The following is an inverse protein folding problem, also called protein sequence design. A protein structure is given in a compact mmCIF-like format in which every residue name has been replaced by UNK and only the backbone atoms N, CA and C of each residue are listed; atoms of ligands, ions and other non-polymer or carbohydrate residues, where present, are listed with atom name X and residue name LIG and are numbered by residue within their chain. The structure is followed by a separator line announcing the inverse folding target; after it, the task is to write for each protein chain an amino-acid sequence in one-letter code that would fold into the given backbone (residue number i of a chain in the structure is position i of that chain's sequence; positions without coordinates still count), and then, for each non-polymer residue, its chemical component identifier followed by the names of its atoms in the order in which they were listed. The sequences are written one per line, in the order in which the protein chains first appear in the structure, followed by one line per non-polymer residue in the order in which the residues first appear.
data_IF_857542355863
#
_entry.id   IF_857542355863
#
_cell.length_a   1.000
_cell.length_b   1.000
_cell.length_c   1.000
_cell.angle_alpha   90.00
_cell.angle_beta   90.00
_cell.angle_gamma   90.00
#
_symmetry.space_group_name_H-M   'P 1'
#
loop_
_entity.id
_entity.type
_entity.pdbx_description
1 polymer ?
#
# COMPACT_ATOMS: atom_id res chain seq x y z
N UNK A 1 -10.05 41.40 20.11
CA UNK A 1 -10.13 39.52 19.97
C UNK A 1 -9.69 38.80 19.23
N UNK A 2 -8.38 38.44 19.43
CA UNK A 2 -7.20 37.71 18.98
C UNK A 2 -8.00 36.25 17.92
N UNK A 3 -8.03 36.15 17.01
CA UNK A 3 -8.31 35.04 16.30
C UNK A 3 -6.93 33.70 16.73
N UNK A 4 -7.37 32.80 17.29
CA UNK A 4 -6.60 31.87 17.89
C UNK A 4 -7.12 30.63 16.94
N UNK A 5 -6.46 30.58 15.41
CA UNK A 5 -6.53 29.83 15.01
C UNK A 5 -5.26 28.66 15.45
N UNK A 6 -5.33 27.39 16.02
CA UNK A 6 -4.09 26.76 15.74
C UNK A 6 -2.91 26.85 14.46
N UNK A 7 -1.85 26.77 14.97
CA UNK A 7 -0.53 26.62 13.54
C UNK A 7 -1.08 25.87 12.74
N UNK A 8 -1.48 26.46 11.63
CA UNK A 8 -2.38 25.91 10.84
C UNK A 8 -1.51 24.76 9.80
N UNK A 9 -1.97 23.42 9.90
CA UNK A 9 -1.28 22.40 8.64
C UNK A 9 -1.65 23.20 7.31
N UNK A 10 -0.71 23.74 7.16
CA UNK A 10 -0.52 24.47 5.65
C UNK A 10 -1.53 23.99 4.56
N UNK A 11 -2.46 24.64 4.20
CA UNK A 11 -3.77 23.79 3.13
C UNK A 11 -3.35 23.61 2.07
N UNK A 12 -3.28 22.32 1.67
CA UNK A 12 -3.44 22.03 0.39
C UNK A 12 -2.11 20.72 0.07
N UNK A 13 -1.27 20.26 1.48
CA UNK A 13 -0.67 18.95 1.42
C UNK A 13 -1.17 17.76 1.95
N UNK A 14 -1.42 16.68 1.03
CA UNK A 14 -2.42 15.80 0.89
C UNK A 14 -1.64 14.51 0.80
N UNK A 15 -1.61 13.17 1.87
CA UNK A 15 -0.99 12.35 1.76
C UNK A 15 -1.93 10.84 1.79
N UNK A 16 -1.81 10.02 0.69
CA UNK A 16 -3.14 8.82 0.39
C UNK A 16 -1.90 7.83 0.15
N UNK A 17 -2.94 6.71 0.98
CA UNK A 17 -2.25 5.26 0.89
C UNK A 17 -3.16 4.67 0.12
N UNK A 18 -2.48 3.91 -0.68
CA UNK A 18 -3.00 3.03 -1.99
C UNK A 18 -2.80 1.47 -1.28
N UNK A 19 -3.29 0.64 -0.81
CA UNK A 19 -3.48 -0.49 -0.76
C UNK A 19 -4.15 -1.52 -1.19
N UNK A 20 -4.12 -2.73 -1.00
CA UNK A 20 -4.92 -3.89 -1.57
C UNK A 20 -4.03 -5.24 -1.96
N UNK A 21 -4.08 -6.51 -1.42
CA UNK A 21 -3.73 -8.17 -1.77
C UNK A 21 -2.55 -7.58 -2.83
N UNK A 22 -2.09 -8.57 -2.59
CA UNK A 22 -0.75 -8.59 -3.78
C UNK A 22 -1.50 -9.19 -5.03
N UNK A 23 -0.92 -8.28 -6.80
CA UNK A 23 -2.09 -9.12 -7.61
C UNK A 23 -3.00 -8.02 -7.97
N UNK A 24 -3.46 -7.16 -7.03
CA UNK A 24 -4.63 -5.93 -7.09
C UNK A 24 -4.06 -4.83 -8.26
N UNK A 25 -2.92 -4.65 -8.63
CA UNK A 25 -2.39 -3.70 -9.49
C UNK A 25 -2.21 -2.25 -8.68
N UNK A 26 -1.44 -2.51 -7.67
CA UNK A 26 -0.95 -1.38 -6.51
C UNK A 26 0.34 -0.42 -7.33
N UNK A 27 1.41 -1.77 -8.08
CA UNK A 27 2.53 -1.07 -9.24
C UNK A 27 1.73 -0.18 -10.24
N UNK A 28 1.00 -0.85 -11.24
CA UNK A 28 0.44 -0.20 -12.24
C UNK A 28 -0.13 1.30 -12.05
N UNK A 29 -0.80 1.12 -10.76
CA UNK A 29 -1.88 2.61 -10.18
C UNK A 29 -0.80 3.48 -9.76
N UNK A 30 0.59 2.76 -9.12
CA UNK A 30 1.76 3.82 -8.33
C UNK A 30 2.47 4.47 -9.77
N UNK A 31 2.43 3.73 -10.98
CA UNK A 31 3.25 4.13 -12.04
C UNK A 31 2.77 4.85 -12.69
N UNK A 32 1.39 4.77 -13.26
CA UNK A 32 0.18 5.97 -14.24
C UNK A 32 0.20 7.02 -13.01
N UNK A 33 0.18 7.21 -11.53
CA UNK A 33 -0.38 8.27 -11.05
C UNK A 33 1.19 9.57 -11.19
N UNK A 34 2.09 8.52 -11.39
CA UNK A 34 3.37 9.21 -11.39
C UNK A 34 4.05 9.54 -12.99
N UNK A 35 3.35 9.00 -13.49
CA UNK A 35 3.39 9.06 -15.44
C UNK A 35 2.23 10.19 -15.65
N UNK A 36 1.38 10.68 -14.74
CA UNK A 36 0.60 11.54 -14.59
C UNK A 36 1.62 12.85 -14.01
N UNK A 37 2.35 13.33 -13.34
CA UNK A 37 2.86 14.38 -12.34
C UNK A 37 2.43 14.27 -10.92
N UNK A 38 2.00 13.02 -10.95
CA UNK A 38 2.03 12.81 -9.05
C UNK A 38 3.24 12.37 -8.38
N UNK A 39 3.26 13.34 -7.23
CA UNK A 39 4.57 12.32 -6.60
C UNK A 39 3.86 11.11 -5.91
N UNK A 40 4.94 10.06 -5.93
CA UNK A 40 4.96 8.54 -5.46
C UNK A 40 5.74 8.18 -4.78
N UNK A 41 5.30 7.24 -3.95
CA UNK A 41 5.95 7.11 -2.98
C UNK A 41 5.66 5.21 -2.98
N UNK A 42 6.91 4.45 -3.43
CA UNK A 42 6.61 2.88 -3.54
C UNK A 42 7.35 2.36 -2.10
N UNK A 43 5.94 2.53 -1.41
CA UNK A 43 6.24 1.58 0.03
C UNK A 43 7.17 0.63 -0.25
N UNK A 44 6.96 -0.64 -0.99
CA UNK A 44 7.40 -2.02 -0.95
C UNK A 44 8.57 -1.83 -1.15
N UNK A 45 9.21 -0.76 -1.89
CA UNK A 45 10.85 -0.54 -2.40
C UNK A 45 11.42 0.05 -1.30
N UNK A 46 10.94 1.43 -1.00
CA UNK A 46 11.36 2.68 -0.75
C UNK A 46 11.38 2.75 1.17
N UNK A 47 10.59 1.83 1.57
CA UNK A 47 10.13 1.94 2.99
C UNK A 47 10.32 0.67 3.91
N UNK A 48 9.99 -0.48 2.91
CA UNK A 48 9.65 -1.93 3.42
C UNK A 48 10.72 -2.35 3.85
N UNK A 49 11.17 -3.40 4.68
CA UNK A 49 11.91 -3.88 5.65
C UNK A 49 11.57 -5.29 6.41
N UNK A 50 12.11 -6.35 6.42
CA UNK A 50 11.56 -7.18 7.52
C UNK A 50 11.70 -6.83 8.69
N UNK A 51 10.69 -6.97 9.62
CA UNK A 51 10.62 -6.69 11.14
C UNK A 51 9.63 -7.33 11.67
N UNK A 52 9.46 -7.23 13.08
CA UNK A 52 8.22 -7.61 13.92
C UNK A 52 6.98 -6.29 13.40
N UNK A 53 6.05 -6.62 13.59
CA UNK A 53 4.96 -5.62 13.11
C UNK A 53 4.54 -4.51 14.44
N UNK A 54 4.76 -5.64 15.36
CA UNK A 54 4.44 -4.75 16.65
C UNK A 54 5.68 -3.50 17.19
N UNK A 55 6.75 -4.25 17.42
CA UNK A 55 8.08 -3.49 17.61
C UNK A 55 8.75 -2.49 16.72
N UNK A 56 8.95 -3.18 15.77
CA UNK A 56 9.59 -2.70 13.97
C UNK A 56 10.45 -2.90 14.13
N UNK A 57 11.42 -3.97 15.00
CA UNK A 57 12.59 -4.49 15.02
C UNK A 57 12.78 -5.39 14.09
N UNK A 58 14.11 -4.76 13.42
CA UNK A 58 14.52 -5.84 12.28
C UNK A 58 14.82 -7.31 12.33
N UNK A 59 14.42 -8.20 11.83
CA UNK A 59 14.15 -9.68 11.67
C UNK A 59 15.00 -10.05 10.64
N UNK A 60 16.45 -10.05 11.01
CA UNK A 60 17.39 -10.73 10.29
C UNK A 60 18.13 -11.75 10.44
N UNK A 61 17.83 -12.76 9.21
CA UNK A 61 19.24 -14.06 9.66
C UNK A 61 18.34 -15.19 9.51
N UNK A 62 17.02 -14.99 9.06
CA UNK A 62 16.30 -16.46 9.13
C UNK A 62 16.25 -16.82 8.07
N UNK A 63 16.61 -18.07 7.24
CA UNK A 63 16.91 -18.91 6.28
C UNK A 63 14.79 -19.49 5.98
N UNK A 64 14.99 -20.06 4.65
CA UNK A 64 13.53 -20.50 4.29
C UNK A 64 13.63 -21.53 5.15
N UNK A 65 14.38 -22.40 5.13
CA UNK A 65 14.11 -23.65 5.32
C UNK A 65 14.15 -24.16 6.85
N UNK A 66 13.99 -22.85 7.61
CA UNK A 66 13.98 -23.33 8.77
C UNK A 66 12.13 -22.28 9.25
N UNK A 67 11.77 -21.99 8.39
CA UNK A 67 10.43 -21.83 8.89
C UNK A 67 9.08 -22.57 7.90
N UNK A 68 8.20 -23.18 8.97
CA UNK A 68 7.20 -23.92 7.95
C UNK A 68 6.74 -23.70 7.19
N UNK A 69 6.04 -22.18 7.39
CA UNK A 69 5.81 -21.42 6.53
C UNK A 69 5.96 -20.35 6.22
N UNK A 70 6.91 -20.21 5.47
CA UNK A 70 7.60 -19.25 4.47
C UNK A 70 7.13 -17.87 3.41
N UNK A 71 6.40 -18.23 3.29
CA UNK A 71 5.49 -17.08 2.50
C UNK A 71 4.31 -16.23 3.58
N UNK A 72 3.73 -17.23 4.43
CA UNK A 72 3.33 -16.72 5.45
C UNK A 72 4.02 -15.69 6.55
N UNK A 73 5.40 -16.39 6.52
CA UNK A 73 6.35 -15.75 7.60
C UNK A 73 6.66 -14.38 6.50
N UNK A 74 7.16 -14.53 5.50
CA UNK A 74 7.30 -13.01 4.87
C UNK A 74 6.63 -12.15 4.43
N UNK A 75 5.08 -12.88 4.72
CA UNK A 75 4.05 -11.22 4.30
C UNK A 75 4.02 -11.00 5.74
N UNK A 76 4.24 -11.93 6.98
CA UNK A 76 3.46 -10.89 8.64
C UNK A 76 4.52 -10.16 8.86
N UNK A 77 5.96 -10.52 8.03
CA UNK A 77 6.55 -9.62 8.90
C UNK A 77 7.15 -8.60 7.99
N UNK A 78 6.60 -8.46 6.40
CA UNK A 78 6.79 -7.11 5.83
C UNK A 78 6.28 -6.17 6.42
N UNK A 79 7.25 -5.07 6.62
CA UNK A 79 6.84 -3.99 7.37
C UNK A 79 7.78 -2.14 7.13
N UNK A 80 6.99 -1.61 7.06
CA UNK A 80 7.43 -0.24 6.61
C UNK A 80 8.12 0.48 7.75
N UNK A 81 9.47 0.97 7.50
CA UNK A 81 9.72 2.15 8.26
C UNK A 81 8.77 3.23 9.22
N UNK A 82 8.61 3.32 9.98
CA UNK A 82 7.35 4.01 10.91
C UNK A 82 7.92 5.68 10.63
N UNK A 83 9.35 5.92 10.80
CA UNK A 83 9.86 7.16 11.11
C UNK A 83 10.14 7.15 9.20
N UNK A 84 10.51 6.82 8.73
CA UNK A 84 10.42 7.78 7.06
C UNK A 84 9.05 7.69 6.36
N UNK A 85 8.15 6.83 7.35
CA UNK A 85 6.61 6.95 6.83
C UNK A 85 6.62 8.96 7.38
N UNK A 86 6.38 9.20 8.35
CA UNK A 86 6.36 10.13 9.58
C UNK A 86 6.99 11.01 8.29
N UNK A 87 8.37 10.67 8.13
CA UNK A 87 8.85 12.15 7.66
C UNK A 87 8.72 12.44 6.20
N UNK A 88 8.47 11.42 5.25
CA UNK A 88 7.65 11.76 4.17
C UNK A 88 6.06 12.20 4.15
N UNK A 89 5.40 11.87 4.82
CA UNK A 89 4.18 12.91 5.04
C UNK A 89 4.51 14.34 5.61
N UNK A 90 5.38 14.49 6.51
CA UNK A 90 5.76 15.92 7.06
C UNK A 90 6.44 16.81 5.98
N UNK A 91 6.56 16.30 4.60
CA UNK A 91 7.29 16.54 3.62
C UNK A 91 6.18 17.61 2.67
N UNK A 92 6.55 19.43 2.17
CA UNK A 92 5.48 19.59 1.99
C UNK A 92 5.83 20.25 0.64
N UNK A 93 6.69 19.75 -0.19
CA UNK A 93 7.11 20.02 -1.48
C UNK A 93 6.13 19.49 -2.43
N UNK A 94 4.72 19.04 -2.02
CA UNK A 94 4.61 18.09 -3.21
C UNK A 94 2.53 18.55 -2.56
N UNK A 95 2.04 18.86 -3.46
CA UNK A 95 0.77 19.32 -2.97
C UNK A 95 -0.20 18.11 -2.41
N UNK A 96 0.18 16.59 -3.35
CA UNK A 96 -0.23 15.45 -2.89
C UNK A 96 0.87 14.44 -3.07
N UNK A 97 0.89 13.42 -2.41
CA UNK A 97 1.74 12.13 -2.05
C UNK A 97 1.01 11.27 -1.98
N UNK A 98 1.40 10.00 -3.14
CA UNK A 98 0.36 8.83 -3.34
C UNK A 98 1.85 7.87 -2.26
N UNK A 99 1.32 6.96 -1.22
CA UNK A 99 1.92 6.06 -0.56
C UNK A 99 1.74 4.33 -1.75
N UNK A 100 2.14 3.48 -2.14
CA UNK A 100 1.45 2.40 -2.52
C UNK A 100 2.42 1.42 -2.27
N UNK A 101 1.68 0.38 -1.26
CA UNK A 101 2.26 -0.40 -0.83
C UNK A 101 0.94 -1.57 0.10
N UNK A 102 1.79 -2.26 0.95
CA UNK A 102 1.24 -2.64 2.21
C UNK A 102 1.95 -3.38 3.14
N UNK A 103 1.77 -2.79 4.49
CA UNK A 103 2.60 -3.18 5.61
C UNK A 103 1.82 -3.69 6.65
N UNK A 104 2.17 -4.81 7.25
CA UNK A 104 1.40 -5.61 8.03
C UNK A 104 1.55 -4.56 9.96
N UNK A 105 2.45 -3.26 9.85
CA UNK A 105 2.73 -2.56 11.09
C UNK A 105 1.60 -1.14 10.54
N UNK A 106 0.55 -1.13 9.68
CA UNK A 106 0.30 -0.21 9.10
C UNK A 106 -0.76 0.67 10.31
N UNK A 107 -1.37 -0.14 11.37
CA UNK A 107 -2.02 0.94 12.15
C UNK A 107 -0.93 1.37 12.76
N UNK A 108 0.14 1.41 12.55
CA UNK A 108 1.04 2.74 13.68
C UNK A 108 1.17 3.78 12.52
N UNK A 109 0.98 4.32 11.41
CA UNK A 109 1.27 5.30 10.75
C UNK A 109 -0.37 5.38 9.79
N UNK A 110 -1.49 4.86 10.26
CA UNK A 110 -2.47 4.70 9.02
C UNK A 110 -3.61 6.77 9.14
N UNK A 111 -3.15 6.42 10.17
CA UNK A 111 -3.61 8.21 10.90
C UNK A 111 -3.04 9.43 10.34
N UNK A 112 -2.12 8.59 10.02
CA UNK A 112 -1.24 10.42 8.89
C UNK A 112 -1.88 10.30 7.68
N UNK A 113 -2.62 9.64 6.84
CA UNK A 113 -2.99 9.64 5.49
C UNK A 113 -4.29 10.79 5.72
N UNK A 114 -4.34 11.14 4.72
CA UNK A 114 -5.63 12.00 4.46
C UNK A 114 -7.13 11.37 3.47
N UNK A 115 -6.73 10.19 3.06
CA UNK A 115 -6.94 9.07 2.61
C UNK A 115 -6.20 7.43 2.11
N UNK A 116 -7.28 6.66 2.73
CA UNK A 116 -6.92 5.45 2.31
C UNK A 116 -7.69 4.94 1.36
N UNK A 117 -7.00 4.06 -0.17
CA UNK A 117 -7.54 3.58 -1.17
C UNK A 117 -7.53 1.68 -0.91
N UNK A 118 -8.38 1.33 -1.22
CA UNK A 118 -7.84 -0.29 -1.34
C UNK A 118 -8.29 -0.78 -2.49
N UNK A 119 -7.25 -0.85 -3.37
CA UNK A 119 -7.55 -1.38 -4.51
C UNK A 119 -8.56 -3.10 -4.38
N UNK A 120 -9.25 -3.55 -4.79
CA UNK A 120 -9.59 -4.85 -5.05
C UNK A 120 -10.21 -5.21 -6.05
N UNK A 121 -10.28 -7.03 -6.54
CA UNK A 121 -10.13 -7.22 -7.94
C UNK A 121 -11.30 -8.53 -7.97
N UNK A 122 -12.05 -9.03 -8.43
CA UNK A 122 -12.67 -10.53 -8.53
C UNK A 122 -11.24 -11.60 -8.36
N UNK A 123 -12.11 -12.77 -8.08
CA UNK A 123 -10.55 -13.57 -7.70
C UNK A 123 -10.30 -14.15 -9.29
N UNK A 124 -11.10 -14.20 -10.67
CA UNK A 124 -10.50 -14.64 -11.55
C UNK A 124 -9.79 -13.80 -12.35
N UNK A 125 -9.64 -12.15 -12.01
CA UNK A 125 -9.00 -10.99 -12.08
C UNK A 125 -7.14 -11.74 -11.47
N UNK A 126 -7.56 -11.52 -10.12
CA UNK A 126 -6.33 -11.90 -9.24
C UNK A 126 -5.98 -13.54 -10.14
N UNK A 127 -6.44 -14.12 -10.25
CA UNK A 127 -6.00 -15.56 -10.25
C UNK A 127 -5.21 -15.35 -11.80
N UNK A 128 -5.68 -14.68 -12.85
CA UNK A 128 -5.04 -14.16 -14.05
C UNK A 128 -3.79 -13.39 -13.81
N UNK A 129 -3.61 -12.66 -13.37
CA UNK A 129 -2.59 -11.60 -13.10
C UNK A 129 -1.74 -12.04 -12.42
N UNK A 130 -1.67 -12.92 -11.24
CA UNK A 130 -0.58 -13.69 -9.96
C UNK A 130 -0.06 -14.77 -10.84
N UNK A 131 -1.02 -15.52 -12.20
CA UNK A 131 0.03 -16.74 -13.04
C UNK A 131 0.67 -15.66 -13.61
N UNK A 132 0.85 -14.55 -14.15
CA UNK A 132 1.60 -13.77 -15.35
C UNK A 132 2.99 -13.34 -14.51
N UNK A 133 3.07 -13.36 -12.81
CA UNK A 133 3.88 -13.17 -12.11
C UNK A 133 5.49 -13.83 -12.51
N UNK A 134 6.28 -13.53 -12.38
CA UNK A 134 7.36 -14.17 -12.30
C UNK A 134 7.88 -14.51 -10.89
N UNK A 135 8.05 -16.23 -10.50
CA UNK A 135 8.76 -16.93 -9.42
C UNK A 135 9.64 -15.96 -8.38
N UNK A 136 10.69 -14.86 -8.81
CA UNK A 136 10.94 -14.39 -8.30
C UNK A 136 10.31 -12.81 -7.46
N UNK A 137 8.88 -12.86 -7.78
CA UNK A 137 8.51 -12.34 -7.17
C UNK A 137 7.08 -12.59 -6.23
N UNK A 138 7.03 -12.01 -5.05
CA UNK A 138 6.09 -12.14 -4.49
C UNK A 138 4.46 -12.62 -5.16
N UNK A 139 3.77 -13.76 -5.15
CA UNK A 139 2.73 -14.10 -5.96
C UNK A 139 3.31 -15.01 -7.08
N UNK A 140 4.28 -15.21 -7.51
CA UNK A 140 4.97 -15.97 -8.68
C UNK A 140 4.94 -17.55 -8.23
N UNK A 141 4.91 -17.77 -6.66
CA UNK A 141 5.33 -19.10 -6.35
C UNK A 141 3.81 -19.60 -6.15
N UNK A 142 3.24 -21.28 -6.53
CA UNK A 142 2.11 -21.84 -6.25
C UNK A 142 1.85 -21.29 -4.52
N UNK A 143 2.40 -21.54 -3.84
CA UNK A 143 2.54 -21.39 -1.93
C UNK A 143 1.80 -20.14 -1.96
N UNK A 144 2.39 -19.11 -2.15
CA UNK A 144 2.70 -17.81 -2.24
C UNK A 144 1.12 -17.89 -3.02
N UNK A 145 0.63 -17.88 -3.93
CA UNK A 145 -0.93 -17.45 -4.68
C UNK A 145 -1.81 -18.32 -3.56
N UNK A 146 -1.53 -19.34 -3.14
CA UNK A 146 -2.50 -19.76 -1.94
C UNK A 146 -2.82 -18.96 -1.10
N UNK A 147 -1.87 -18.64 -0.21
CA UNK A 147 -2.13 -17.57 0.59
C UNK A 147 -2.50 -16.13 0.52
N UNK A 148 -2.55 -15.49 -0.75
CA UNK A 148 -2.66 -14.53 -1.33
C UNK A 148 -4.57 -15.23 -1.69
N UNK A 149 -4.78 -15.84 -2.33
CA UNK A 149 -6.11 -16.32 -2.85
C UNK A 149 -7.19 -16.10 -1.07
N UNK A 150 -6.07 -16.93 -0.01
CA UNK A 150 -6.80 -16.37 1.11
C UNK A 150 -6.90 -15.35 1.77
N UNK A 151 -6.12 -14.34 2.26
CA UNK A 151 -6.05 -13.08 1.92
C UNK A 151 -7.13 -12.05 0.96
N UNK A 152 -6.93 -12.28 -0.11
CA UNK A 152 -7.78 -11.67 -0.48
C UNK A 152 -9.37 -12.28 -0.35
N UNK A 153 -9.94 -13.79 0.12
CA UNK A 153 -11.36 -14.04 0.50
C UNK A 153 -11.21 -13.30 2.05
N UNK A 154 -10.34 -13.23 2.67
CA UNK A 154 -10.50 -12.92 4.56
C UNK A 154 -10.47 -11.43 4.64
N UNK A 155 -9.92 -10.65 3.76
CA UNK A 155 -9.38 -9.21 4.25
C UNK A 155 -8.74 -9.41 5.06
N UNK A 156 -7.93 -10.15 6.16
CA UNK A 156 -8.01 -9.70 7.65
C UNK A 156 -6.64 -8.88 7.23
N UNK A 157 -5.49 -8.60 6.35
CA UNK A 157 -4.70 -7.62 6.47
C UNK A 157 -4.70 -6.68 5.47
N UNK A 158 -6.07 -6.20 5.47
CA UNK A 158 -6.17 -4.95 4.94
C UNK A 158 -7.07 -3.76 5.82
N UNK A 159 -6.68 -2.70 5.34
CA UNK A 159 -7.04 -1.34 6.46
C UNK A 159 -8.75 -1.59 6.26
N UNK A 160 -9.66 -1.43 7.18
CA UNK A 160 -10.90 -1.43 7.20
C UNK A 160 -11.72 -0.19 6.86
N UNK A 161 -10.74 0.95 7.23
CA UNK A 161 -11.45 2.19 7.19
C UNK A 161 -10.59 2.78 5.89
N UNK A 162 -10.47 1.68 4.85
CA UNK A 162 -10.22 2.33 3.34
C UNK A 162 -11.53 2.38 2.89
N UNK A 163 -11.47 2.92 1.39
CA UNK A 163 -12.79 3.72 0.45
C UNK A 163 -12.11 2.28 -0.67
N UNK A 164 -12.79 1.32 -1.02
CA UNK A 164 -12.74 0.19 -1.74
C UNK A 164 -12.89 0.94 -3.07
N UNK A 165 -11.82 0.81 -4.30
CA UNK A 165 -12.19 0.74 -5.33
C UNK A 165 -11.56 -0.42 -6.17
N UNK A 166 -12.44 -0.25 -7.48
CA UNK A 166 -12.68 -1.80 -8.07
C UNK A 166 -11.39 -1.47 -9.21
N UNK A 167 -10.74 -2.18 -9.30
CA UNK A 167 -9.66 -2.14 -10.12
C UNK A 167 -9.13 -3.73 -11.19
N UNK A 168 -10.83 -3.94 -11.04
CA UNK A 168 -11.01 -4.74 -12.71
C UNK A 168 -11.27 -3.72 -13.64
N UNK A 169 -11.50 -2.53 -13.78
CA UNK A 169 -11.95 -1.47 -14.67
C UNK A 169 -10.29 -1.41 -15.32
N UNK A 170 -10.35 -0.48 -16.27
CA UNK A 170 -9.03 -0.25 -17.28
C UNK A 170 -8.44 1.02 -16.21
N UNK A 171 -6.88 0.55 -16.22
CA UNK A 171 -6.23 1.33 -15.12
C UNK A 171 -6.56 2.95 -15.12
N UNK A 172 -6.56 3.43 -16.43
CA UNK A 172 -6.93 4.93 -16.38
C UNK A 172 -8.25 5.16 -15.83
N UNK A 173 -9.45 4.56 -15.92
CA UNK A 173 -10.41 4.88 -14.88
C UNK A 173 -10.32 4.18 -13.59
N UNK A 174 -9.41 2.96 -12.78
CA UNK A 174 -9.29 2.73 -11.79
C UNK A 174 -8.42 4.68 -11.24
N UNK A 175 -7.41 5.38 -11.68
CA UNK A 175 -6.70 6.46 -11.19
C UNK A 175 -7.51 7.54 -11.24
N UNK A 176 -8.05 7.73 -12.21
CA UNK A 176 -9.55 8.69 -12.77
C UNK A 176 -10.38 8.43 -11.61
N UNK A 177 -10.77 7.34 -10.80
CA UNK A 177 -11.83 7.35 -9.89
C UNK A 177 -10.74 7.52 -8.29
N UNK A 178 -9.65 7.06 -8.20
CA UNK A 178 -8.83 7.90 -7.30
C UNK A 178 -8.83 9.23 -6.82
N UNK A 179 -8.07 9.71 -7.71
CA UNK A 179 -8.14 11.05 -8.11
C UNK A 179 -9.11 12.27 -7.98
N UNK A 180 -10.48 11.37 -8.63
CA UNK A 180 -11.52 11.97 -7.99
C UNK A 180 -12.60 11.80 -6.71
N UNK A 181 -11.83 11.25 -5.86
CA UNK A 181 -11.83 11.01 -4.77
C UNK A 181 -10.96 12.07 -3.72
N UNK A 182 -10.25 12.29 -4.03
CA UNK A 182 -9.01 13.33 -3.41
C UNK A 182 -9.58 14.44 -4.04
N UNK A 183 -10.13 14.87 -4.56
CA UNK A 183 -11.00 16.35 -4.96
C UNK A 183 -9.57 17.21 -6.21
N UNK A 184 -9.09 16.28 -6.78
CA UNK A 184 -7.87 16.43 -7.75
C UNK A 184 -8.23 16.07 -9.07
N UNK A 185 -9.90 16.09 -9.57
CA UNK A 185 -10.20 15.91 -10.96
C UNK A 185 -10.44 16.95 -11.29
N UNK A 186 -9.53 16.83 -12.85
CA UNK A 186 -9.71 18.17 -13.74
C UNK A 186 -11.25 18.85 -14.25
#
# INVERSE_FOLDING_TARGET
MADHRPPGRLMGVKNYLIDGVSGTGKTAVAEELQRRGYHVIHGDRELSYRGDPETGEPLDGLAEETVMDWPAWVHQHHIWDVDKVKSLVADQRHASSFFSGGARNFTRFIDLFDGVFILDVDLDTLNRRLAQKPEDEFGGRPAERALIARLHATKEDIPSCGVVIDANAPLAVVVDGILSKCGEAD
#
